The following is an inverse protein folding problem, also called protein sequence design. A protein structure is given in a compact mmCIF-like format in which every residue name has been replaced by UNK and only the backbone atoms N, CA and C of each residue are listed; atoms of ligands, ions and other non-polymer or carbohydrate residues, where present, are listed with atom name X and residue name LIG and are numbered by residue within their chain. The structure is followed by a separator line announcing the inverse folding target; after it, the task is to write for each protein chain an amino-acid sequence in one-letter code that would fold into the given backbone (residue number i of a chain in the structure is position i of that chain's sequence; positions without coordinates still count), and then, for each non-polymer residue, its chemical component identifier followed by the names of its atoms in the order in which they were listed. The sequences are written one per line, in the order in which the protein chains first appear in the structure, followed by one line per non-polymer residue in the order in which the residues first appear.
data_IF_994149951135
#
_entry.id   IF_994149951135
#
_cell.length_a   1.000
_cell.length_b   1.000
_cell.length_c   1.000
_cell.angle_alpha   90.00
_cell.angle_beta   90.00
_cell.angle_gamma   90.00
#
_symmetry.space_group_name_H-M   'P 1'
#
loop_
_entity.id
_entity.type
_entity.pdbx_description
1 polymer ?
#
# COMPACT_ATOMS: atom_id res chain seq x y z
N UNK A 1 -4.92 10.35 -13.37
CA UNK A 1 -4.46 10.00 -12.45
C UNK A 1 -5.48 9.26 -11.99
N UNK A 2 -5.26 7.78 -11.99
CA UNK A 2 -6.71 7.17 -10.54
C UNK A 2 -6.42 7.10 -9.34
N UNK A 3 -7.69 7.70 -8.96
CA UNK A 3 -7.53 7.87 -7.23
C UNK A 3 -7.87 6.34 -6.98
N UNK A 4 -6.74 5.57 -6.68
CA UNK A 4 -6.77 3.95 -6.22
C UNK A 4 -6.82 3.96 -4.51
N UNK A 5 -6.12 5.32 -4.04
CA UNK A 5 -6.14 5.07 -2.85
C UNK A 5 -6.74 5.42 -2.15
N UNK A 6 -8.12 5.76 -2.27
CA UNK A 6 -9.59 6.17 -1.34
C UNK A 6 -10.25 4.82 -1.40
N UNK A 7 -9.72 3.55 -1.78
CA UNK A 7 -10.51 2.29 -1.83
C UNK A 7 -9.64 1.99 -0.41
N UNK A 8 -8.72 2.22 -0.09
CA UNK A 8 -7.77 1.74 0.58
C UNK A 8 -7.41 2.24 1.95
N UNK A 9 -7.35 1.65 3.48
CA UNK A 9 -7.19 2.57 5.01
C UNK A 9 -6.42 1.96 5.95
N UNK A 10 -6.16 1.85 6.93
CA UNK A 10 -5.50 1.19 7.82
C UNK A 10 -6.81 1.28 8.68
N UNK A 11 -6.74 0.12 10.11
CA UNK A 11 -7.43 -0.35 11.11
C UNK A 11 -6.76 0.54 12.35
N UNK A 12 -7.40 0.96 13.82
CA UNK A 12 -6.87 0.77 14.86
C UNK A 12 -7.00 -0.59 15.38
N UNK A 13 -5.55 -0.35 16.25
CA UNK A 13 -4.53 -1.82 17.19
C UNK A 13 -6.45 -2.61 17.31
N UNK A 14 -7.21 -2.05 17.95
CA UNK A 14 -8.85 -2.55 18.51
C UNK A 14 -9.55 -3.51 17.66
N UNK A 15 -9.24 -2.70 15.92
CA UNK A 15 -10.16 -3.38 15.28
C UNK A 15 -9.47 -4.27 14.36
N UNK A 16 -7.90 -4.74 14.40
CA UNK A 16 -7.12 -5.67 13.79
C UNK A 16 -7.59 -6.61 13.51
N UNK A 17 -7.48 -7.15 12.78
CA UNK A 17 -7.69 -8.99 12.93
C UNK A 17 -7.72 -9.41 11.68
N UNK A 18 -6.12 -10.53 12.67
CA UNK A 18 -5.17 -10.71 11.76
C UNK A 18 -5.81 -11.96 10.71
N UNK A 19 -4.82 -12.39 9.72
CA UNK A 19 -5.21 -13.29 8.68
C UNK A 19 -5.56 -14.90 8.92
N UNK A 20 -5.61 -14.81 10.33
CA UNK A 20 -5.81 -16.54 10.99
C UNK A 20 -7.66 -16.45 10.77
N UNK A 21 -8.01 -15.23 11.13
CA UNK A 21 -9.51 -15.02 11.83
C UNK A 21 -10.41 -15.75 10.33
N UNK A 22 -9.17 -14.56 9.64
CA UNK A 22 -10.53 -14.41 7.99
C UNK A 22 -9.95 -16.14 7.12
N UNK A 23 -9.44 -16.36 7.88
CA UNK A 23 -8.39 -17.92 7.22
C UNK A 23 -9.59 -19.29 7.74
N UNK A 24 -9.79 -19.05 8.95
CA UNK A 24 -11.06 -19.54 9.59
C UNK A 24 -12.29 -19.71 8.76
N UNK A 25 -12.87 -18.66 8.91
CA UNK A 25 -13.89 -17.88 8.27
C UNK A 25 -14.05 -19.21 6.87
N UNK A 26 -13.04 -18.63 6.13
CA UNK A 26 -12.89 -19.38 4.56
C UNK A 26 -12.95 -21.76 5.12
N UNK A 27 -12.44 -21.74 5.97
CA UNK A 27 -12.08 -23.16 6.59
C UNK A 27 -13.17 -23.72 6.62
N UNK A 28 -14.03 -23.03 7.72
CA UNK A 28 -15.67 -23.49 8.25
C UNK A 28 -16.38 -24.05 6.94
N UNK A 29 -16.41 -22.65 5.85
CA UNK A 29 -17.22 -22.53 4.66
C UNK A 29 -16.62 -24.03 3.58
N UNK A 30 -15.94 -24.24 3.70
CA UNK A 30 -15.22 -25.17 3.45
C UNK A 30 -15.13 -26.63 3.94
N UNK A 31 -15.47 -26.85 4.93
CA UNK A 31 -15.81 -27.90 5.67
C UNK A 31 -17.02 -28.04 5.73
N UNK A 32 -18.25 -27.17 5.93
CA UNK A 32 -19.33 -27.10 5.88
C UNK A 32 -19.98 -27.67 4.46
N UNK A 33 -19.34 -27.29 3.35
CA UNK A 33 -19.14 -27.71 1.92
C UNK A 33 -18.97 -28.90 1.60
N UNK A 34 -17.86 -29.61 2.15
CA UNK A 34 -17.83 -31.21 2.05
C UNK A 34 -18.83 -31.86 2.78
N UNK A 35 -19.18 -31.13 4.10
CA UNK A 35 -20.53 -32.04 4.78
C UNK A 35 -21.67 -32.40 4.37
N UNK A 36 -21.52 -30.90 3.19
CA UNK A 36 -23.33 -31.39 2.30
C UNK A 36 -23.12 -32.32 1.35
N UNK A 37 -21.88 -32.31 0.89
CA UNK A 37 -21.56 -32.71 -0.88
C UNK A 37 -21.66 -34.60 -0.05
N UNK A 38 -20.70 -34.70 1.11
CA UNK A 38 -20.24 -36.43 1.64
C UNK A 38 -21.84 -36.62 2.17
N UNK A 39 -22.84 -35.92 3.07
CA UNK A 39 -24.14 -36.53 3.60
C UNK A 39 -25.08 -36.88 2.53
N UNK A 40 -25.10 -35.69 0.83
CA UNK A 40 -25.50 -36.00 -0.20
C UNK A 40 -25.10 -37.07 -1.14
N UNK A 41 -23.92 -37.95 -1.02
CA UNK A 41 -23.14 -39.20 -1.45
C UNK A 41 -23.81 -40.04 -1.58
N UNK A 42 -23.68 -40.13 0.68
CA UNK A 42 -23.43 -41.51 1.45
C UNK A 42 -25.28 -41.82 1.93
N UNK A 43 -25.78 -40.70 2.27
CA UNK A 43 -27.46 -40.91 2.47
C UNK A 43 -28.44 -40.66 1.78
N UNK A 44 -28.40 -40.64 0.42
CA UNK A 44 -28.80 -40.32 -0.69
C UNK A 44 -29.76 -39.41 -0.69
N UNK A 45 -29.61 -38.03 0.12
CA UNK A 45 -30.08 -36.45 -0.32
C UNK A 45 -29.70 -35.72 0.73
N UNK A 46 -29.27 -34.82 0.14
CA UNK A 46 -29.22 -33.42 0.36
C UNK A 46 -29.36 -33.20 1.91
N UNK A 47 -28.90 -33.00 2.62
CA UNK A 47 -29.65 -32.26 3.92
C UNK A 47 -30.12 -31.05 3.89
N UNK A 48 -31.49 -30.90 4.19
CA UNK A 48 -32.00 -29.51 3.59
C UNK A 48 -31.33 -28.19 4.35
N UNK A 49 -31.04 -27.39 3.82
CA UNK A 49 -30.35 -26.22 4.22
C UNK A 49 -28.92 -26.13 4.37
N UNK A 50 -28.17 -27.20 4.94
CA UNK A 50 -27.01 -27.10 5.01
C UNK A 50 -25.81 -26.49 3.81
N UNK A 51 -26.38 -27.04 2.71
CA UNK A 51 -25.80 -25.81 1.37
C UNK A 51 -25.94 -24.72 1.28
N UNK A 52 -27.41 -24.25 1.71
CA UNK A 52 -27.49 -22.65 1.78
C UNK A 52 -26.49 -21.97 2.93
N UNK A 53 -26.30 -23.07 4.12
CA UNK A 53 -25.75 -22.31 4.96
C UNK A 53 -24.24 -21.84 4.79
N UNK A 54 -23.47 -22.98 4.30
CA UNK A 54 -22.53 -23.47 3.59
C UNK A 54 -22.15 -21.74 2.23
N UNK A 55 -23.26 -21.82 1.49
CA UNK A 55 -23.35 -20.60 1.04
C UNK A 55 -22.71 -19.47 1.37
N UNK A 56 -24.21 -18.94 2.67
CA UNK A 56 -23.91 -17.57 3.51
C UNK A 56 -22.46 -17.54 3.99
N UNK A 57 -22.17 -18.69 4.62
CA UNK A 57 -20.43 -18.32 5.03
C UNK A 57 -19.57 -18.03 4.03
N UNK A 58 -19.74 -18.62 3.01
CA UNK A 58 -19.16 -18.26 1.55
C UNK A 58 -18.73 -16.89 1.31
N UNK A 59 -20.40 -16.63 1.35
CA UNK A 59 -20.53 -14.71 1.50
C UNK A 59 -19.47 -13.89 2.28
N UNK A 60 -19.24 -14.23 3.79
CA UNK A 60 -18.70 -13.80 4.92
C UNK A 60 -17.65 -13.62 4.43
N UNK A 61 -17.15 -15.10 4.25
CA UNK A 61 -15.59 -15.36 4.13
C UNK A 61 -15.28 -14.15 3.05
N UNK A 62 -15.63 -14.16 1.94
CA UNK A 62 -15.33 -13.50 0.81
C UNK A 62 -15.46 -12.06 1.25
N UNK A 63 -16.84 -11.37 1.99
CA UNK A 63 -16.44 -10.03 2.55
C UNK A 63 -15.19 -9.50 3.48
N UNK A 64 -14.93 -10.63 4.37
CA UNK A 64 -13.81 -10.47 5.35
C UNK A 64 -12.59 -10.79 4.66
N UNK A 65 -12.67 -11.29 3.33
CA UNK A 65 -11.11 -11.99 2.94
C UNK A 65 -10.96 -10.31 2.03
N UNK A 66 -12.03 -9.21 1.43
CA UNK A 66 -11.69 -8.49 0.81
C UNK A 66 -11.73 -7.12 1.68
N UNK A 67 -12.34 -6.61 2.58
CA UNK A 67 -11.93 -5.62 3.62
C UNK A 67 -10.36 -5.95 4.04
N UNK A 68 -10.05 -7.22 4.49
CA UNK A 68 -8.90 -7.36 4.80
C UNK A 68 -7.91 -7.08 4.26
N UNK A 69 -8.11 -7.29 3.12
CA UNK A 69 -7.17 -6.66 1.43
C UNK A 69 -7.00 -5.73 1.25
N UNK A 70 -8.54 -4.73 1.33
CA UNK A 70 -8.60 -3.77 1.38
C UNK A 70 -7.84 -2.77 2.41
N UNK A 71 -7.56 -2.69 3.46
CA UNK A 71 -6.88 -2.38 4.81
C UNK A 71 -6.84 -2.88 5.96
N UNK A 72 -7.65 -3.86 5.89
CA UNK A 72 -7.78 -4.91 7.60
C UNK A 72 -6.84 -5.42 8.21
N UNK A 73 -5.35 -5.77 7.22
CA UNK A 73 -3.74 -5.72 7.16
C UNK A 73 -3.38 -4.91 7.89
N UNK A 74 -3.65 -3.69 7.54
CA UNK A 74 -2.82 -2.54 7.88
C UNK A 74 -3.08 -2.26 9.03
N UNK A 75 -2.17 -1.79 9.98
CA UNK A 75 -2.23 -1.25 11.76
C UNK A 75 -1.72 0.38 11.40
N UNK A 76 -2.66 1.15 11.82
CA UNK A 76 -2.81 2.80 11.44
C UNK A 76 -1.44 2.70 12.82
N UNK A 77 -0.44 3.55 12.72
CA UNK A 77 0.35 4.21 13.13
C UNK A 77 0.60 5.79 13.11
N UNK A 78 0.26 6.11 12.22
CA UNK A 78 -0.52 7.75 12.17
C UNK A 78 -0.93 8.42 10.70
N UNK A 79 -1.96 9.06 10.79
CA UNK A 79 -2.43 9.54 9.65
C UNK A 79 -1.69 10.52 9.19
N UNK A 80 -1.81 10.52 7.50
CA UNK A 80 -1.34 11.59 6.33
C UNK A 80 0.23 11.97 7.13
N UNK A 81 0.91 11.29 7.42
CA UNK A 81 2.50 11.36 7.72
C UNK A 81 3.17 11.77 6.63
N UNK A 82 4.62 12.94 7.36
CA UNK A 82 5.33 12.97 5.89
C UNK A 82 6.33 12.70 6.37
N UNK A 83 7.56 11.88 5.34
CA UNK A 83 8.54 11.95 5.71
C UNK A 83 9.61 12.16 4.25
N UNK A 84 10.90 12.27 4.93
CA UNK A 84 11.90 12.68 3.36
C UNK A 84 13.00 11.91 3.48
N UNK A 85 13.38 10.85 2.42
CA UNK A 85 14.68 9.76 2.21
C UNK A 85 14.78 9.89 0.45
N UNK A 86 16.13 9.68 0.39
CA UNK A 86 16.56 8.69 -0.76
C UNK A 86 16.03 7.65 -1.46
N UNK A 87 15.63 7.34 -2.59
CA UNK A 87 15.31 6.33 -3.31
C UNK A 87 16.32 5.64 -3.14
N UNK A 88 16.24 4.33 -2.84
CA UNK A 88 17.28 3.10 -2.95
C UNK A 88 16.87 1.97 -3.72
N UNK A 89 15.32 1.88 -4.19
CA UNK A 89 15.14 1.18 -4.78
C UNK A 89 13.82 1.56 -5.94
N UNK A 90 13.33 1.02 -6.87
CA UNK A 90 11.97 1.34 -7.67
C UNK A 90 11.52 0.06 -7.80
N UNK A 91 10.88 -0.33 -7.64
CA UNK A 91 10.05 -1.51 -7.55
C UNK A 91 8.83 -1.54 -8.51
N UNK A 92 8.60 -1.48 -9.81
CA UNK A 92 7.41 -1.63 -10.64
C UNK A 92 6.54 -2.69 -10.37
N UNK A 93 5.29 -2.45 -10.57
CA UNK A 93 4.20 -3.47 -10.59
C UNK A 93 4.74 -5.01 -11.06
N UNK A 94 4.54 -5.92 -10.31
CA UNK A 94 5.20 -7.58 -10.78
C UNK A 94 6.56 -7.48 -11.22
N UNK A 95 7.96 -6.99 -10.50
CA UNK A 95 8.97 -7.36 -10.57
C UNK A 95 9.38 -8.65 -9.57
N UNK A 96 8.60 -8.48 -8.20
CA UNK A 96 8.74 -9.49 -7.07
C UNK A 96 7.83 -10.16 -7.07
N UNK A 97 6.78 -10.66 -7.23
CA UNK A 97 5.15 -10.86 -7.13
C UNK A 97 4.99 -12.10 -7.95
N UNK A 98 4.43 -13.01 -7.58
CA UNK A 98 4.31 -14.47 -8.54
C UNK A 98 2.78 -14.79 -8.26
N UNK A 99 1.85 -15.10 -9.50
CA UNK A 99 0.85 -16.45 -8.75
C UNK A 99 -0.34 -15.15 -8.31
N UNK A 100 -0.80 -15.87 -6.70
CA UNK A 100 -1.97 -14.85 -6.16
C UNK A 100 -1.32 -13.67 -5.54
N UNK A 101 0.26 -13.30 -5.23
CA UNK A 101 0.56 -12.10 -4.96
C UNK A 101 0.87 -11.22 -6.08
N UNK A 102 0.33 -11.70 -7.34
CA UNK A 102 0.27 -10.90 -8.34
C UNK A 102 -1.03 -9.75 -8.03
N UNK A 103 -2.04 -10.37 -6.95
CA UNK A 103 -3.21 -9.85 -7.05
C UNK A 103 -3.11 -8.27 -5.99
N UNK A 104 -1.54 -8.14 -5.41
CA UNK A 104 -1.14 -7.32 -5.34
C UNK A 104 -0.22 -5.85 -6.16
N UNK A 105 -1.09 -5.22 -6.68
CA UNK A 105 -0.83 -4.52 -8.11
C UNK A 105 -0.05 -3.31 -7.28
N UNK A 106 0.47 -3.23 -6.46
CA UNK A 106 1.24 -1.79 -5.58
C UNK A 106 2.14 -1.14 -6.74
N UNK A 107 2.65 -0.16 -7.13
CA UNK A 107 3.83 0.45 -7.24
C UNK A 107 5.02 0.54 -5.78
N UNK A 108 5.80 -0.14 -5.69
CA UNK A 108 6.45 -0.11 -4.34
C UNK A 108 8.30 0.76 -4.78
N UNK A 109 8.27 1.84 -3.48
CA UNK A 109 9.77 2.23 -3.59
C UNK A 109 10.08 2.29 -1.94
N UNK A 110 11.80 2.29 -1.87
CA UNK A 110 12.12 2.10 -0.86
C UNK A 110 13.15 3.19 -0.72
N UNK A 111 12.96 4.08 0.26
CA UNK A 111 13.54 5.27 0.39
C UNK A 111 14.52 4.99 2.07
N UNK A 112 15.81 5.81 1.98
CA UNK A 112 16.53 5.73 3.11
C UNK A 112 16.36 7.01 3.69
N UNK A 113 15.85 7.25 4.78
CA UNK A 113 15.58 8.34 4.91
C UNK A 113 16.77 9.47 5.58
N UNK A 114 16.76 10.78 4.95
CA UNK A 114 17.69 11.19 5.19
C UNK A 114 17.68 12.29 6.19
N UNK A 115 18.60 12.42 6.53
CA UNK A 115 19.86 12.65 6.09
C UNK A 115 21.05 11.75 5.82
N UNK A 116 20.05 10.32 6.33
CA UNK A 116 21.37 9.66 6.56
C UNK A 116 22.36 8.69 5.15
N UNK A 117 23.17 7.87 5.13
CA UNK A 117 23.98 7.42 4.55
C UNK A 117 23.91 5.95 4.71
N UNK A 118 23.98 5.05 3.70
CA UNK A 118 23.82 3.51 3.05
C UNK A 118 25.01 2.93 4.28
N UNK A 119 25.59 3.20 4.71
CA UNK A 119 27.32 2.66 5.83
C UNK A 119 26.18 2.90 7.04
N UNK A 120 25.28 3.50 7.22
CA UNK A 120 24.35 3.50 8.77
C UNK A 120 23.98 2.33 9.01
N UNK A 121 23.84 1.64 10.11
CA UNK A 121 22.94 0.01 10.24
C UNK A 121 21.48 1.12 10.99
N UNK A 122 20.74 0.32 11.30
CA UNK A 122 19.38 0.49 11.65
C UNK A 122 19.33 1.17 12.70
N UNK A 123 20.75 1.01 13.93
CA UNK A 123 20.48 1.01 15.51
C UNK A 123 21.55 2.39 15.06
N UNK A 124 22.15 3.14 14.03
CA UNK A 124 22.68 4.37 14.31
C UNK A 124 21.71 4.99 13.55
N UNK A 125 20.89 5.14 12.57
CA UNK A 125 19.99 5.47 12.30
C UNK A 125 19.08 6.18 13.10
N UNK A 126 18.78 5.32 13.98
CA UNK A 126 17.90 5.14 14.78
C UNK A 126 18.22 6.22 16.19
N UNK A 127 19.46 5.90 16.13
CA UNK A 127 20.02 6.42 17.59
C UNK A 127 20.62 7.96 17.51
N UNK A 128 20.19 8.26 15.90
CA UNK A 128 20.82 9.83 15.52
C UNK A 128 19.97 10.22 14.78
N UNK A 129 18.91 10.00 14.51
CA UNK A 129 17.18 10.55 14.45
C UNK A 129 16.05 10.35 15.06
N UNK A 130 15.70 11.15 16.24
CA UNK A 130 14.18 10.87 17.31
C UNK A 130 13.45 11.26 16.17
N UNK A 131 13.47 11.62 14.85
CA UNK A 131 11.87 12.24 14.43
C UNK A 131 11.93 11.50 13.27
N UNK A 132 12.64 10.84 11.95
CA UNK A 132 12.27 9.97 11.23
C UNK A 132 12.55 8.63 11.87
N UNK A 133 13.08 8.06 12.76
CA UNK A 133 13.67 7.03 13.17
C UNK A 133 12.46 6.09 13.61
N UNK A 134 11.46 6.87 14.45
CA UNK A 134 10.42 5.86 14.09
C UNK A 134 9.22 5.20 13.01
N UNK A 135 9.76 5.23 11.82
CA UNK A 135 9.32 4.96 10.42
C UNK A 135 9.89 3.22 10.50
N UNK A 136 11.26 3.35 11.13
CA UNK A 136 12.01 2.28 10.65
C UNK A 136 12.50 1.69 12.35
N UNK A 137 11.50 1.83 13.38
CA UNK A 137 11.06 0.70 14.29
C UNK A 137 9.88 0.58 14.78
N UNK A 138 10.24 -0.46 15.60
CA UNK A 138 8.86 -1.51 16.06
C UNK A 138 7.63 0.01 16.98
N UNK A 139 6.59 -0.65 16.71
CA UNK A 139 5.73 0.72 17.20
C UNK A 139 5.33 -0.66 18.35
N UNK A 140 4.15 0.45 19.53
CA UNK A 140 3.75 -0.28 20.40
C UNK A 140 2.23 -0.84 20.27
N UNK A 141 1.94 0.05 18.72
CA UNK A 141 0.36 -0.34 18.54
C UNK A 141 0.26 -1.84 17.66
N UNK A 142 1.62 -2.20 16.84
CA UNK A 142 2.00 -4.11 16.56
C UNK A 142 2.16 -4.60 17.67
N UNK A 143 2.98 -4.60 18.03
CA UNK A 143 3.83 -5.06 19.36
C UNK A 143 2.75 -5.62 20.48
N UNK A 144 2.09 -4.60 20.44
CA UNK A 144 1.05 -5.12 21.69
C UNK A 144 -0.09 -6.10 20.88
N UNK A 145 -0.17 -6.39 20.05
CA UNK A 145 -1.14 -7.03 19.31
C UNK A 145 -0.35 -8.52 18.81
N UNK A 146 1.23 -8.62 19.03
CA UNK A 146 2.24 -9.95 19.35
C UNK A 146 2.19 -10.02 17.39
N UNK A 147 2.45 -8.80 16.97
CA UNK A 147 3.21 -8.91 15.68
C UNK A 147 4.49 -8.94 15.48
N UNK A 148 5.15 -9.18 14.93
CA UNK A 148 6.61 -9.33 14.17
C UNK A 148 7.15 -8.12 14.11
N UNK A 149 8.28 -7.11 14.46
CA UNK A 149 9.39 -6.72 13.69
C UNK A 149 10.46 -6.79 13.12
N UNK A 150 10.50 -6.62 11.92
CA UNK A 150 11.67 -7.24 11.14
C UNK A 150 12.67 -5.49 10.51
N UNK A 151 11.15 -5.24 10.17
CA UNK A 151 11.79 -3.77 8.97
C UNK A 151 12.65 -4.33 7.31
N UNK A 152 12.62 -3.24 6.96
CA UNK A 152 12.93 -3.84 5.48
C UNK A 152 14.47 -2.81 5.42
N UNK A 153 15.03 -3.70 4.46
CA UNK A 153 16.69 -3.50 4.41
C UNK A 153 17.24 -3.98 3.29
N UNK A 154 17.57 -2.94 2.23
CA UNK A 154 18.70 -2.92 1.04
C UNK A 154 19.84 -3.36 1.05
N UNK A 155 20.43 -4.47 -0.35
CA UNK A 155 21.51 -4.84 0.11
C UNK A 155 22.30 -3.18 -1.11
N UNK A 156 23.30 -3.20 -0.37
CA UNK A 156 23.83 -2.43 -1.56
C UNK A 156 25.26 -3.40 -1.74
N UNK A 157 25.89 -3.68 -3.10
CA UNK A 157 26.84 -4.49 -3.04
C UNK A 157 28.41 -4.62 -2.38
N UNK A 158 28.95 -2.95 -3.01
CA UNK A 158 29.79 -2.61 -2.08
C UNK A 158 30.13 -2.38 -0.99
N UNK A 159 29.28 -2.00 0.20
CA UNK A 159 28.68 -1.57 1.47
C UNK A 159 28.79 -3.14 1.79
N UNK A 160 28.36 -3.83 1.42
CA UNK A 160 27.73 -5.07 2.11
C UNK A 160 29.21 -5.88 1.53
N UNK A 161 29.52 -5.98 0.71
CA UNK A 161 30.94 -7.20 0.58
C UNK A 161 31.91 -6.31 1.77
N UNK A 162 32.09 -4.95 1.85
CA UNK A 162 33.21 -3.82 2.23
C UNK A 162 33.15 -3.80 4.54
N UNK A 163 31.47 -3.79 4.61
CA UNK A 163 31.01 -3.78 5.40
C UNK A 163 30.35 -4.94 6.30
N UNK A 164 29.70 -5.66 5.59
CA UNK A 164 28.74 -7.10 6.12
C UNK A 164 27.41 -5.93 6.72
N UNK A 165 27.47 -4.98 6.14
CA UNK A 165 25.95 -4.37 6.68
C UNK A 165 25.21 -4.06 5.56
N UNK A 166 23.62 -4.22 6.12
CA UNK A 166 22.73 -4.29 5.05
C UNK A 166 21.80 -2.44 5.63
N UNK A 167 21.29 -1.75 4.77
CA UNK A 167 20.68 -0.42 4.76
C UNK A 167 19.52 -0.49 4.98
N UNK A 168 19.25 -0.29 6.36
CA UNK A 168 17.43 -0.06 6.63
C UNK A 168 17.05 1.17 5.99
N UNK A 169 15.80 0.59 5.33
CA UNK A 169 15.07 1.65 4.82
C UNK A 169 13.45 1.59 4.85
N UNK A 170 13.09 2.52 4.59
CA UNK A 170 11.66 2.90 4.72
C UNK A 170 10.75 2.78 3.42
N UNK A 171 9.71 1.72 3.91
CA UNK A 171 9.25 1.13 2.52
C UNK A 171 7.43 1.63 2.19
N UNK A 172 7.64 2.18 0.85
CA UNK A 172 6.09 3.15 0.68
C UNK A 172 5.91 2.17 -0.42
N UNK A 173 4.60 2.12 -0.63
CA UNK A 173 3.39 1.97 -1.42
C UNK A 173 2.37 2.91 -2.16
N UNK A 174 2.41 3.21 -3.47
CA UNK A 174 1.20 3.68 -4.43
C UNK A 174 0.33 2.67 -4.69
N UNK A 175 -0.78 2.85 -4.25
CA UNK A 175 -1.68 1.50 -4.90
C UNK A 175 -2.31 1.77 -5.95
N UNK A 176 -2.32 0.33 -6.54
CA UNK A 176 -3.51 0.16 -7.50
C UNK A 176 -5.18 -0.60 -6.83
N UNK A 177 -5.30 -0.64 -8.14
CA UNK A 177 -7.02 -0.92 -8.22
C UNK A 177 -7.34 -2.15 -7.94
N UNK A 178 -6.32 -3.01 -8.43
CA UNK A 178 -6.82 -4.62 -8.35
C UNK A 178 -7.52 -5.04 -7.26
N UNK A 179 -6.85 -4.90 -6.32
CA UNK A 179 -8.09 -5.99 -5.14
C UNK A 179 -9.23 -5.02 -4.80
N UNK A 180 -9.21 -3.40 -4.75
CA UNK A 180 -10.73 -3.55 -4.77
C UNK A 180 -11.67 -3.92 -6.10
N UNK A 181 -11.08 -3.87 -7.22
CA UNK A 181 -12.03 -4.15 -8.59
C UNK A 181 -12.53 -5.66 -8.73
N UNK A 182 -11.75 -6.33 -8.42
CA UNK A 182 -11.52 -8.04 -8.70
C UNK A 182 -12.56 -8.18 -6.87
N UNK A 183 -11.90 -7.55 -5.54
CA UNK A 183 -12.88 -7.76 -4.80
C UNK A 183 -14.46 -7.50 -4.76
N UNK A 184 -14.88 -5.89 -5.38
CA UNK A 184 -16.32 -5.77 -5.99
C UNK A 184 -16.66 -6.61 -6.48
N UNK A 185 -15.97 -7.22 -7.56
CA UNK A 185 -16.87 -8.39 -8.85
C UNK A 185 -16.25 -9.51 -7.55
N UNK A 186 -15.84 -10.08 -6.78
CA UNK A 186 -16.22 -11.23 -5.96
C UNK A 186 -17.11 -10.90 -4.81
N UNK A 187 -17.74 -10.38 -4.38
CA UNK A 187 -18.61 -9.96 -3.27
C UNK A 187 -20.07 -10.01 -3.75
N UNK A 188 -19.66 -9.35 -5.06
CA UNK A 188 -21.44 -9.74 -6.26
C UNK A 188 -21.36 -11.10 -6.52
N UNK A 189 -20.60 -11.38 -6.81
CA UNK A 189 -20.53 -12.82 -7.20
C UNK A 189 -20.80 -13.85 -6.42
N UNK A 190 -20.15 -13.64 -5.03
CA UNK A 190 -20.59 -15.07 -3.92
C UNK A 190 -22.24 -14.89 -3.74
N UNK A 191 -23.17 -14.20 -3.97
CA UNK A 191 -24.51 -14.18 -3.69
C UNK A 191 -24.65 -15.40 -4.75
N UNK A 192 -24.44 -15.69 -5.76
CA UNK A 192 -24.85 -16.81 -6.21
C UNK A 192 -24.49 -18.16 -5.76
N UNK A 193 -23.46 -18.12 -4.62
CA UNK A 193 -23.23 -19.54 -4.20
C UNK A 193 -24.81 -20.26 -3.03
N UNK A 194 -24.68 -19.45 -2.81
CA UNK A 194 -26.36 -19.73 -1.52
C UNK A 194 -27.91 -20.16 -2.68
N UNK A 195 -27.69 -19.38 -3.84
CA UNK A 195 -28.53 -19.83 -4.94
C UNK A 195 -28.34 -21.01 -5.37
N UNK A 196 -26.87 -21.32 -6.25
CA UNK A 196 -26.60 -22.78 -6.22
C UNK A 196 -26.65 -23.83 -5.23
N UNK A 197 -26.57 -23.43 -3.92
CA UNK A 197 -26.91 -24.24 -2.77
C UNK A 197 -28.07 -24.75 -2.89
N UNK A 198 -29.03 -24.01 -3.00
CA UNK A 198 -30.20 -24.23 -2.90
C UNK A 198 -30.78 -25.21 -3.92
N UNK A 199 -30.55 -24.91 -5.19
CA UNK A 199 -30.74 -25.59 -6.53
C UNK A 199 -30.06 -27.30 -6.31
N UNK A 200 -29.10 -27.27 -5.71
CA UNK A 200 -28.12 -28.66 -5.20
C UNK A 200 -29.35 -29.66 -4.58
N UNK A 201 -29.99 -29.11 -3.24
CA UNK A 201 -30.91 -29.37 -2.51
C UNK A 201 -32.14 -30.00 -3.20
N UNK A 202 -32.45 -29.86 -4.24
CA UNK A 202 -33.73 -30.48 -4.75
C UNK A 202 -33.66 -31.80 -4.79
N UNK A 203 -34.12 -33.14 -4.42
CA UNK A 203 -34.13 -34.37 -4.61
C UNK A 203 -33.92 -34.76 -6.40
N UNK A 204 -33.22 -35.83 -6.96
CA UNK A 204 -33.42 -36.67 -8.31
C UNK A 204 -32.69 -35.85 -9.56
N UNK A 205 -33.53 -34.60 -9.41
CA UNK A 205 -33.44 -33.82 -10.83
C UNK A 205 -32.23 -32.63 -10.42
N UNK A 206 -32.26 -32.37 -9.20
CA UNK A 206 -31.45 -31.33 -8.58
C UNK A 206 -30.00 -31.50 -9.12
N UNK A 207 -29.12 -32.77 -9.24
CA UNK A 207 -28.01 -33.09 -9.03
C UNK A 207 -27.28 -32.53 -10.50
N UNK A 208 -27.67 -32.98 -11.54
CA UNK A 208 -27.43 -32.68 -12.92
C UNK A 208 -27.45 -30.97 -13.07
N UNK A 209 -28.78 -30.32 -13.18
CA UNK A 209 -29.00 -29.19 -12.34
C UNK A 209 -28.04 -28.21 -11.86
N UNK A 210 -28.11 -28.71 -10.48
CA UNK A 210 -26.58 -28.39 -9.84
C UNK A 210 -25.58 -28.34 -10.36
N UNK A 211 -25.26 -29.10 -11.06
CA UNK A 211 -23.70 -29.00 -11.55
C UNK A 211 -23.59 -28.54 -13.14
N UNK A 212 -24.41 -28.15 -13.56
CA UNK A 212 -24.93 -27.30 -14.47
C UNK A 212 -24.84 -26.08 -14.26
N UNK A 213 -25.33 -25.84 -13.00
CA UNK A 213 -25.97 -24.46 -12.57
C UNK A 213 -24.83 -23.70 -11.70
N UNK A 214 -23.99 -24.90 -11.08
CA UNK A 214 -22.65 -24.66 -10.76
C UNK A 214 -21.34 -24.42 -11.52
N UNK A 215 -21.28 -24.75 -12.74
CA UNK A 215 -20.13 -24.74 -13.71
C UNK A 215 -20.14 -23.09 -14.62
N UNK A 216 -22.07 -23.31 -14.65
CA UNK A 216 -22.32 -22.08 -15.45
C UNK A 216 -21.87 -20.78 -14.24
N UNK A 217 -22.23 -20.73 -13.25
CA UNK A 217 -22.09 -19.79 -12.45
C UNK A 217 -20.22 -19.33 -12.32
N UNK A 218 -19.57 -20.85 -11.99
CA UNK A 218 -18.57 -20.59 -11.53
C UNK A 218 -17.61 -20.13 -13.02
N UNK A 219 -17.88 -20.56 -14.12
CA UNK A 219 -17.68 -19.36 -15.69
C UNK A 219 -17.46 -18.45 -15.66
N UNK A 220 -19.22 -17.43 -15.31
CA UNK A 220 -19.53 -16.34 -15.13
C UNK A 220 -18.38 -15.40 -14.18
N UNK A 221 -18.06 -16.34 -12.98
CA UNK A 221 -17.45 -15.89 -11.92
C UNK A 221 -15.68 -15.62 -12.30
N UNK A 222 -15.58 -16.41 -13.21
CA UNK A 222 -14.15 -16.55 -13.69
C UNK A 222 -13.75 -15.87 -14.68
N UNK A 223 -14.78 -15.54 -15.78
CA UNK A 223 -14.70 -14.43 -16.69
C UNK A 223 -15.14 -12.99 -16.02
N UNK A 224 -15.89 -12.88 -15.14
CA UNK A 224 -15.47 -11.18 -14.79
C UNK A 224 -14.67 -11.21 -13.60
N UNK A 225 -14.19 -12.21 -13.20
CA UNK A 225 -12.88 -11.81 -12.21
C UNK A 225 -11.38 -12.19 -13.21
N UNK A 226 -11.64 -12.22 -14.01
CA UNK A 226 -10.77 -12.21 -15.65
C UNK A 226 -10.74 -10.99 -15.99
N UNK A 227 -11.81 -10.12 -16.19
CA UNK A 227 -12.40 -9.19 -16.66
C UNK A 227 -12.02 -7.71 -15.97
N UNK A 228 -11.92 -7.76 -14.28
CA UNK A 228 -11.98 -6.91 -13.77
C UNK A 228 -10.58 -6.64 -13.32
N UNK A 229 -9.32 -8.26 -13.28
CA UNK A 229 -8.01 -8.19 -13.47
C UNK A 229 -7.34 -7.71 -14.36
N UNK A 230 -8.23 -7.70 -15.70
CA UNK A 230 -7.78 -7.07 -16.66
C UNK A 230 -7.61 -4.99 -16.82
N UNK A 231 -8.43 -5.33 -16.43
CA UNK A 231 -9.25 -3.67 -16.56
C UNK A 231 -9.13 -2.69 -15.57
N UNK A 232 -8.18 -3.18 -14.83
CA UNK A 232 -7.87 -2.52 -13.14
C UNK A 232 -6.78 -1.49 -13.54
N UNK A 233 -6.76 -0.62 -13.17
CA UNK A 233 -5.64 0.05 -13.01
C UNK A 233 -4.27 -0.14 -12.06
N UNK A 234 -3.30 -0.48 -12.78
CA UNK A 234 -2.13 -1.16 -11.70
C UNK A 234 -1.49 0.72 -10.84
N UNK A 235 -0.81 0.35 -9.92
CA UNK A 235 -0.21 1.48 -9.30
C UNK A 235 1.11 1.75 -10.05
N UNK A 236 0.76 3.35 -10.08
CA UNK A 236 1.53 4.02 -10.88
C UNK A 236 2.37 5.43 -9.78
N UNK A 237 3.78 5.47 -10.07
CA UNK A 237 4.10 6.80 -9.17
C UNK A 237 3.41 8.09 -10.05
N UNK A 238 3.11 8.01 -11.13
CA UNK A 238 2.50 9.36 -11.59
C UNK A 238 1.51 9.65 -11.00
N UNK A 239 0.53 8.80 -10.47
CA UNK A 239 -0.77 8.39 -9.50
C UNK A 239 -0.72 9.83 -8.49
N UNK A 240 0.58 9.97 -8.15
CA UNK A 240 1.13 10.49 -6.71
C UNK A 240 2.05 11.48 -7.07
N UNK A 241 2.88 11.55 -7.81
CA UNK A 241 4.24 12.37 -8.14
C UNK A 241 3.68 13.20 -9.61
N UNK A 242 4.22 14.60 -9.48
CA UNK A 242 4.07 15.27 -10.42
C UNK A 242 4.50 15.00 -11.49
N UNK A 243 4.86 14.51 -12.97
CA UNK A 243 5.72 13.82 -13.74
C UNK A 243 6.92 14.62 -14.44
N UNK A 244 6.30 16.53 -14.20
CA UNK A 244 7.00 17.43 -14.86
C UNK A 244 8.11 17.95 -13.97
N UNK A 245 8.04 17.32 -13.12
CA UNK A 245 9.05 17.42 -12.18
C UNK A 245 10.44 16.67 -12.59
N UNK A 246 10.14 15.48 -13.28
CA UNK A 246 11.11 14.83 -13.96
C UNK A 246 11.00 13.13 -13.84
N UNK A 247 12.14 12.66 -14.75
CA UNK A 247 11.88 10.76 -13.91
C UNK A 247 12.52 10.57 -12.82
N UNK A 248 12.04 9.59 -11.42
CA UNK A 248 12.85 9.52 -10.36
C UNK A 248 13.71 8.54 -10.59
N UNK A 249 14.51 8.67 -10.07
CA UNK A 249 16.60 7.38 -10.03
C UNK A 249 16.54 7.27 -9.11
N UNK A 250 16.27 5.75 -9.19
CA UNK A 250 17.44 4.58 -7.83
C UNK A 250 18.84 5.17 -7.51
N UNK A 251 18.91 4.87 -6.53
CA UNK A 251 20.23 5.03 -6.02
C UNK A 251 20.99 3.92 -6.80
N UNK A 252 22.70 3.98 -7.13
CA UNK A 252 23.36 2.72 -7.75
C UNK A 252 23.25 1.61 -6.80
N UNK A 253 22.32 0.60 -7.19
CA UNK A 253 22.54 -0.68 -6.47
C UNK A 253 24.15 -1.30 -5.60
N UNK A 254 25.31 -0.99 -6.30
CA UNK A 254 26.78 -1.00 -6.11
C UNK A 254 27.10 -0.09 -4.74
N UNK A 255 26.85 1.26 -4.93
CA UNK A 255 27.25 2.29 -4.13
C UNK A 255 26.37 2.73 -3.27
N UNK A 256 24.95 2.88 -3.55
CA UNK A 256 24.20 3.45 -2.51
C UNK A 256 24.19 5.28 -3.15
N UNK A 257 24.78 5.39 -4.41
CA UNK A 257 24.70 6.86 -4.80
C UNK A 257 24.00 7.13 -5.82
N UNK A 258 23.40 8.72 -6.11
CA UNK A 258 22.66 8.93 -7.24
C UNK A 258 21.77 8.93 -7.25
N UNK A 259 20.76 7.86 -6.39
CA UNK A 259 19.08 8.34 -5.79
C UNK A 259 18.67 9.87 -5.81
N UNK A 260 17.83 9.73 -6.22
CA UNK A 260 16.59 10.87 -6.03
C UNK A 260 16.15 11.41 -4.64
N UNK A 261 16.24 12.62 -3.90
CA UNK A 261 15.53 12.52 -2.78
C UNK A 261 14.48 13.10 -2.95
N UNK A 262 13.11 12.28 -2.21
CA UNK A 262 12.13 12.83 -2.30
C UNK A 262 11.59 12.89 -1.22
N UNK A 263 10.73 13.68 -0.94
CA UNK A 263 9.11 13.69 -0.05
C UNK A 263 8.01 12.98 -0.27
N UNK A 264 7.82 11.74 1.03
CA UNK A 264 6.53 11.08 0.75
C UNK A 264 5.58 11.43 1.96
N UNK A 265 4.24 11.40 1.79
CA UNK A 265 3.18 11.46 2.54
C UNK A 265 1.90 10.64 1.74
N UNK A 266 1.43 9.94 2.99
CA UNK A 266 0.33 9.16 2.92
C UNK A 266 -0.07 8.70 4.31
N UNK A 267 -0.35 7.37 4.68
CA UNK A 267 -0.93 6.74 5.64
C UNK A 267 0.23 5.89 6.11
N UNK A 268 1.10 6.21 7.04
CA UNK A 268 2.04 5.41 8.11
C UNK A 268 1.28 4.15 8.61
N UNK A 269 1.42 3.00 8.29
CA UNK A 269 0.97 1.70 9.04
C UNK A 269 2.22 0.60 8.94
N UNK A 270 1.77 -0.03 10.16
CA UNK A 270 1.98 -1.55 9.66
C UNK A 270 1.78 -2.76 9.14
N UNK A 271 2.21 -3.23 8.13
CA UNK A 271 1.56 -4.01 7.29
C UNK A 271 1.90 -5.50 7.47
N UNK A 272 0.61 -6.29 7.49
CA UNK A 272 0.40 -7.67 8.45
C UNK A 272 1.00 -8.26 6.50
N UNK A 273 0.82 -7.88 5.78
CA UNK A 273 0.96 -8.57 4.28
C UNK A 273 2.07 -8.84 4.30
N UNK A 274 3.45 -8.23 4.80
CA UNK A 274 5.06 -8.36 4.42
C UNK A 274 5.61 -9.54 6.02
N UNK A 275 6.85 -9.34 6.04
CA UNK A 275 7.25 -10.18 7.49
C UNK A 275 7.63 -9.04 8.50
N UNK A 276 6.61 -8.24 8.58
CA UNK A 276 6.32 -7.03 9.77
C UNK A 276 7.44 -5.76 9.57
N UNK A 277 7.10 -5.23 8.63
CA UNK A 277 7.15 -3.93 7.71
C UNK A 277 6.09 -2.65 8.27
N UNK A 278 7.11 -1.58 8.65
CA UNK A 278 6.29 0.07 8.81
C UNK A 278 6.20 0.08 7.35
N UNK A 279 5.43 0.99 6.40
CA UNK A 279 5.31 1.71 5.55
C UNK A 279 5.00 2.63 5.35
N UNK A 280 4.85 3.74 4.45
CA UNK A 280 3.87 4.47 3.81
C UNK A 280 2.87 3.96 2.83
N UNK A 281 1.23 3.42 3.58
CA UNK A 281 0.52 2.72 2.78
C UNK A 281 -0.95 2.98 2.94
N UNK A 282 -1.94 3.94 1.73
CA UNK A 282 -1.11 4.43 1.10
C UNK A 282 -0.19 5.25 1.09
N UNK A 283 0.86 5.51 -0.04
CA UNK A 283 1.53 7.16 0.04
C UNK A 283 -0.02 7.57 -1.27
N UNK A 284 -0.11 9.23 -0.82
CA UNK A 284 -1.35 10.11 -1.59
C UNK A 284 -0.14 11.10 -2.24
N UNK A 285 1.22 11.83 -1.73
CA UNK A 285 2.11 12.29 -2.86
C UNK A 285 3.10 12.02 -2.53
N UNK A 286 3.79 12.61 -3.51
CA UNK A 286 5.73 12.07 -3.64
C UNK A 286 5.90 13.74 -4.30
N UNK A 287 7.29 14.21 -4.08
CA UNK A 287 7.44 15.23 -4.52
C UNK A 287 9.41 15.31 -4.66
N UNK A 288 9.83 15.69 -5.45
CA UNK A 288 11.13 15.40 -6.05
C UNK A 288 11.77 16.87 -5.13
N UNK A 289 12.84 16.29 -4.30
CA UNK A 289 13.55 17.56 -3.60
C UNK A 289 15.14 17.32 -4.12
N UNK A 290 15.44 16.86 -4.88
CA UNK A 290 17.11 16.25 -5.16
C UNK A 290 17.93 17.58 -5.52
N UNK A 291 17.25 18.80 -6.14
CA UNK A 291 17.92 19.44 -6.69
C UNK A 291 17.68 21.06 -6.14
N UNK A 292 16.40 20.81 -4.92
CA UNK A 292 16.09 22.08 -4.34
C UNK A 292 16.59 21.75 -2.71
N UNK A 293 17.48 20.54 -1.97
CA UNK A 293 17.78 20.72 -0.95
C UNK A 293 19.64 20.65 -0.86
N UNK A 294 19.79 21.22 0.10
CA UNK A 294 21.23 21.52 0.50
C UNK A 294 22.13 20.46 -0.36
N UNK A 295 23.04 20.15 -1.10
CA UNK A 295 23.93 18.96 -0.97
C UNK A 295 24.96 17.94 0.45
N UNK A 296 24.72 18.81 1.39
CA UNK A 296 24.81 18.33 2.62
C UNK A 296 24.11 16.96 3.23
N UNK A 297 22.79 17.55 2.91
CA UNK A 297 21.52 16.45 3.40
C UNK A 297 21.66 15.01 2.56
N UNK A 298 21.76 15.04 1.34
CA UNK A 298 22.00 14.20 0.53
C UNK A 298 23.57 13.35 0.20
N UNK A 299 24.30 14.08 1.54
CA UNK A 299 26.10 13.56 1.14
C UNK A 299 25.80 11.54 1.40
N UNK A 300 26.93 10.99 1.56
CA UNK A 300 27.63 9.64 1.95
C UNK A 300 27.94 9.73 3.01
N UNK A 301 28.29 10.62 4.04
CA UNK A 301 28.84 11.10 5.06
C UNK A 301 27.12 10.07 6.41
N UNK A 302 27.82 9.69 7.25
CA UNK A 302 26.95 9.30 8.24
C UNK A 302 26.49 10.71 9.00
N UNK A 303 25.13 10.42 9.48
CA UNK A 303 24.39 11.37 9.62
C UNK A 303 24.96 12.25 11.88
N UNK A 304 25.22 12.48 11.95
CA UNK A 304 25.16 13.14 13.06
C UNK A 304 23.44 13.37 14.09
N UNK A 305 23.53 13.86 15.19
CA UNK A 305 22.40 14.64 15.81
C UNK A 305 22.07 15.76 15.61
N UNK A 306 22.69 16.47 14.90
CA UNK A 306 23.10 17.99 14.93
C UNK A 306 22.59 18.47 13.29
N UNK A 307 23.44 17.14 12.37
CA UNK A 307 22.94 17.65 10.98
C UNK A 307 21.55 17.33 10.67
N UNK A 308 20.72 16.04 11.86
CA UNK A 308 19.80 15.58 11.51
C UNK A 308 18.85 16.69 12.23
N UNK A 309 19.38 16.96 13.04
CA UNK A 309 18.14 18.95 13.98
C UNK A 309 18.19 19.68 12.70
N UNK A 310 19.27 20.27 12.28
CA UNK A 310 19.29 21.27 11.07
C UNK A 310 18.89 20.65 10.15
N UNK A 311 18.62 19.62 9.80
CA UNK A 311 17.93 19.02 8.50
C UNK A 311 16.65 18.79 9.00
N UNK A 312 16.18 18.69 10.03
CA UNK A 312 14.54 18.77 10.42
C UNK A 312 14.08 20.70 10.64
N UNK A 313 14.97 21.16 11.03
CA UNK A 313 14.21 23.03 10.52
C UNK A 313 14.34 23.32 9.93
N UNK A 314 15.34 22.71 9.08
CA UNK A 314 15.78 23.80 7.74
C UNK A 314 14.94 22.67 6.35
N UNK A 315 14.55 21.77 6.27
CA UNK A 315 14.15 21.28 5.33
C UNK A 315 12.74 19.72 5.68
N UNK A 316 13.09 19.33 6.88
CA UNK A 316 11.65 18.26 6.92
C UNK A 316 10.36 19.11 7.63
N UNK A 317 10.61 20.15 8.30
CA UNK A 317 9.31 20.76 8.66
C UNK A 317 9.00 21.77 7.96
N UNK A 318 9.54 22.57 7.17
CA UNK A 318 9.08 23.34 6.32
C UNK A 318 8.46 22.66 5.03
N UNK A 319 9.00 21.56 4.35
CA UNK A 319 8.18 21.17 3.05
C UNK A 319 7.23 20.43 3.39
N UNK A 320 7.10 19.56 4.93
CA UNK A 320 6.09 18.54 5.44
C UNK A 320 5.07 19.46 5.99
N UNK A 321 5.16 20.31 6.49
CA UNK A 321 4.00 21.68 6.77
C UNK A 321 3.25 22.56 5.53
N UNK A 322 3.88 22.71 4.38
CA UNK A 322 3.50 23.39 3.05
C UNK A 322 3.28 22.05 2.28
N UNK A 323 3.92 21.36 1.90
CA UNK A 323 3.12 19.79 1.41
C UNK A 323 1.86 19.18 1.98
N UNK A 324 2.04 19.54 3.16
CA UNK A 324 -0.03 19.28 3.73
C UNK A 324 -1.24 20.63 3.46
N UNK A 325 -0.52 21.31 2.95
CA UNK A 325 -1.85 22.94 3.21
C UNK A 325 -2.38 22.22 1.96
N UNK A 326 -2.36 21.68 0.87
CA UNK A 326 -3.36 21.03 -0.73
C UNK A 326 -4.60 20.16 0.55
N UNK A 327 -4.00 19.67 1.68
CA UNK A 327 -5.83 19.07 2.16
C UNK A 327 -6.39 19.79 3.11
N UNK A 328 -6.11 21.84 2.65
CA UNK A 328 -6.66 22.60 3.86
C UNK A 328 -8.07 22.93 2.61
N UNK A 329 -9.46 22.95 3.01
CA UNK A 329 -10.29 23.12 2.24
C UNK A 329 -10.17 25.01 1.87
N UNK A 330 -9.58 25.59 2.11
CA UNK A 330 -9.62 26.90 2.40
C UNK A 330 -8.22 27.49 1.21
N UNK A 331 -7.17 26.32 1.52
CA UNK A 331 -5.72 26.97 0.08
C UNK A 331 -6.26 25.92 -1.14
N UNK A 332 -7.11 24.91 -0.98
CA UNK A 332 -8.08 24.76 -2.24
C UNK A 332 -8.74 24.95 -2.98
N UNK A 333 -9.55 26.51 -2.24
CA UNK A 333 -10.35 27.12 -2.64
C UNK A 333 -9.47 28.26 -3.08
N UNK A 334 -8.40 28.74 -2.68
CA UNK A 334 -7.63 29.49 -3.35
C UNK A 334 -7.08 28.93 -5.08
N UNK A 335 -6.13 27.80 -4.67
CA UNK A 335 -5.87 27.06 -5.47
C UNK A 335 -6.70 27.23 -7.31
N UNK A 336 -8.33 26.67 -6.42
CA UNK A 336 -9.10 26.97 -7.90
C UNK A 336 -9.13 28.19 -8.44
N UNK A 337 -8.66 29.70 -7.92
CA UNK A 337 -8.49 31.03 -8.60
C UNK A 337 -7.91 31.03 -9.37
N UNK A 338 -8.16 31.52 -10.53
CA UNK A 338 -6.88 31.84 -11.90
C UNK A 338 -5.81 31.99 -11.79
N UNK A 339 -5.57 33.46 -10.95
CA UNK A 339 -4.46 34.17 -10.22
C UNK A 339 -3.68 33.28 -9.86
N UNK A 340 -3.68 32.47 -9.21
CA UNK A 340 -3.11 30.87 -8.10
C UNK A 340 -2.55 30.05 -8.86
N UNK A 341 -1.13 30.15 -9.61
CA UNK A 341 -0.47 28.55 -10.64
C UNK A 341 0.33 27.77 -9.95
N UNK A 342 0.10 27.76 -8.75
CA UNK A 342 0.86 26.86 -7.94
C UNK A 342 -0.18 25.69 -7.46
N UNK A 343 0.86 24.77 -7.57
CA UNK A 343 -0.06 23.39 -7.32
C UNK A 343 -0.13 22.67 -5.63
N UNK A 344 0.95 23.03 -5.03
CA UNK A 344 1.00 23.06 -3.18
C UNK A 344 1.01 24.32 -2.91
N UNK A 345 2.00 25.23 -2.45
CA UNK A 345 1.86 26.77 -2.01
C UNK A 345 3.11 27.62 -2.74
N UNK A 346 2.76 28.69 -2.66
CA UNK A 346 3.81 29.71 -3.41
C UNK A 346 5.29 29.41 -3.05
N UNK A 347 5.68 29.10 -1.48
CA UNK A 347 6.40 28.80 -0.75
C UNK A 347 7.63 27.64 -1.42
N UNK A 348 6.72 26.40 -2.34
CA UNK A 348 7.17 25.44 -2.65
C UNK A 348 7.53 25.82 -3.95
N UNK A 349 6.25 25.89 -4.95
CA UNK A 349 5.79 26.30 -6.33
C UNK A 349 7.12 27.25 -6.83
N UNK A 350 6.95 28.65 -5.75
CA UNK A 350 7.66 29.74 -6.59
C UNK A 350 6.15 30.23 -7.16
N UNK A 351 6.26 31.15 -7.20
CA UNK A 351 5.22 32.46 -7.83
C UNK A 351 5.53 32.78 -9.31
N UNK A 352 5.25 32.34 -10.13
CA UNK A 352 5.73 32.70 -11.60
C UNK A 352 5.03 34.09 -12.05
N UNK A 353 6.44 35.19 -11.98
CA UNK A 353 6.15 36.44 -12.26
C UNK A 353 5.70 36.75 -13.56
N UNK A 354 4.50 36.01 -14.08
CA UNK A 354 3.93 36.71 -15.56
C UNK A 354 3.67 38.20 -15.63
N UNK A 355 3.75 38.84 -14.76
CA UNK A 355 3.19 40.23 -14.19
C UNK A 355 4.47 41.08 -14.00
N UNK A 356 5.25 41.53 -14.72
CA UNK A 356 5.80 41.88 -14.98
C UNK A 356 5.62 43.05 -16.12
N UNK A 357 4.64 43.89 -15.92
CA UNK A 357 4.43 44.56 -17.31
C UNK A 357 5.35 45.02 -18.39
N UNK A 358 5.44 44.25 -19.56
CA UNK A 358 7.13 44.50 -20.41
C UNK A 358 7.07 46.37 -20.64
N UNK A 359 8.27 46.58 -20.89
CA UNK A 359 8.91 47.68 -21.12
C UNK A 359 8.10 48.39 -21.55
N UNK A 360 7.13 49.61 -21.03
CA UNK A 360 6.80 50.65 -22.22
C UNK A 360 7.69 51.42 -23.39
N UNK A 361 7.88 51.19 -24.38
CA UNK A 361 8.44 51.30 -25.52
C UNK A 361 8.08 53.38 -25.88
#
# INVERSE_FOLDING_TARGET
MANCEQHYHCVTPENFTGLNNVIALGIISGVLTIIAIVAAVILGGAIPGVGVVAGFLFVAAIFELCDYLSGGKLICLGDNSCTIGRIMELIPVGADKSGFEEMDDDFTFNILLSPHSPIETKNEQVASDPFQGKFITEQSASRDLGQPYVGESVTITDIYNSLGVKTEVFHCEVKGCRVHDVCTVLKIMSFGAPIVAAICSIPLIGWVVCLIAAAIWLAITAAAVAIAWNATHNGDINDVYDPAAGELTAADPDTGEGGDVVLVRGDWAYDEGHDGWNGMHPVRSVQKLTDVIAPRYRAMSKADVLLVDEFKKEVLDPWCFYAGQPDDPDVKREQDEPENDWDIHPDIDGCDDEDEPGPIK
#
